data_IF_106986433891
#
_entry.id   IF_106986433891
#
_cell.length_a   1.000
_cell.length_b   1.000
_cell.length_c   1.000
_cell.angle_alpha   90.00
_cell.angle_beta   90.00
_cell.angle_gamma   90.00
#
_symmetry.space_group_name_H-M   'P 1'
#
loop_
_entity.id
_entity.type
_entity.pdbx_description
1 polymer ?
#
# COMPACT_ATOMS: atom_id res chain seq x y z
N UNK A 1 9.34 4.11 11.09
CA UNK A 1 9.77 2.57 11.46
C UNK A 1 10.96 2.30 11.77
N UNK A 2 12.27 3.28 11.07
CA UNK A 2 13.61 3.29 12.13
C UNK A 2 13.76 3.43 13.44
N UNK A 3 12.50 4.69 13.72
CA UNK A 3 12.73 5.57 14.59
C UNK A 3 11.82 4.12 15.73
N UNK A 4 10.96 3.57 15.17
CA UNK A 4 10.43 2.35 15.95
C UNK A 4 11.04 0.85 16.63
N UNK A 5 12.48 1.07 15.38
CA UNK A 5 13.34 -0.50 15.31
C UNK A 5 13.92 0.29 16.50
N UNK A 6 14.24 1.50 16.54
CA UNK A 6 15.56 1.94 17.83
C UNK A 6 14.63 1.77 19.39
N UNK A 7 13.37 2.17 19.28
CA UNK A 7 12.46 1.98 20.55
C UNK A 7 12.51 0.65 20.78
N UNK A 8 12.48 -0.32 20.12
CA UNK A 8 12.75 -1.34 19.86
C UNK A 8 14.08 -2.17 20.33
N UNK A 9 15.07 -1.15 20.54
CA UNK A 9 16.72 -1.70 21.23
C UNK A 9 17.44 -1.78 19.58
N UNK A 10 16.53 -1.85 18.34
CA UNK A 10 17.33 -2.60 17.02
C UNK A 10 17.31 -0.93 16.30
N UNK A 11 19.11 -1.21 16.21
CA UNK A 11 19.43 0.22 15.01
C UNK A 11 19.84 -0.37 13.62
N UNK A 12 18.54 0.59 13.14
CA UNK A 12 18.97 -0.07 11.74
C UNK A 12 18.83 1.35 11.21
N UNK A 13 19.65 1.55 9.89
CA UNK A 13 19.51 2.32 8.73
C UNK A 13 17.85 2.49 8.21
N UNK A 14 17.40 3.58 7.87
CA UNK A 14 16.24 3.59 7.12
C UNK A 14 16.22 3.17 6.06
N UNK A 15 17.45 3.00 5.07
CA UNK A 15 17.17 2.79 3.86
C UNK A 15 17.09 0.82 4.18
N UNK A 16 17.95 0.22 5.36
CA UNK A 16 17.19 -1.12 5.31
C UNK A 16 16.12 -1.80 5.31
N UNK A 17 15.36 -0.73 6.18
CA UNK A 17 13.98 -1.07 6.76
C UNK A 17 13.45 -0.94 5.13
N UNK A 18 13.41 0.10 4.39
CA UNK A 18 12.70 -0.28 3.19
C UNK A 18 13.94 -1.45 2.26
N UNK A 19 14.28 -1.79 2.47
CA UNK A 19 15.14 -2.81 1.58
C UNK A 19 14.28 -4.72 2.01
N UNK A 20 14.09 -4.76 3.39
CA UNK A 20 13.22 -5.36 4.11
C UNK A 20 11.83 -5.93 3.22
N UNK A 21 11.11 -4.30 3.01
CA UNK A 21 9.86 -4.20 2.54
C UNK A 21 9.54 -4.35 0.95
N UNK A 22 10.81 -4.12 0.56
CA UNK A 22 10.74 -5.02 -1.30
C UNK A 22 11.08 -6.36 -1.20
N UNK A 23 11.61 -6.90 -0.69
CA UNK A 23 11.72 -8.27 -0.12
C UNK A 23 11.11 -9.41 0.31
N UNK A 24 10.25 -8.51 1.32
CA UNK A 24 9.56 -9.27 2.41
C UNK A 24 8.04 -9.33 1.75
N UNK A 25 7.38 -7.88 1.05
CA UNK A 25 6.48 -7.13 1.02
C UNK A 25 5.54 -8.83 0.14
N UNK A 26 5.74 -9.41 -1.00
CA UNK A 26 4.93 -10.15 -1.79
C UNK A 26 5.02 -11.11 -0.71
N UNK A 27 5.57 -12.14 0.11
CA UNK A 27 5.80 -13.04 0.86
C UNK A 27 4.65 -12.56 1.71
N UNK A 28 4.74 -11.58 2.58
CA UNK A 28 3.77 -11.02 3.75
C UNK A 28 2.34 -10.90 2.90
N UNK A 29 1.98 -10.08 1.90
CA UNK A 29 0.73 -10.46 1.34
C UNK A 29 0.31 -11.47 1.21
N UNK A 30 0.82 -12.76 0.49
CA UNK A 30 0.30 -13.67 0.11
C UNK A 30 0.08 -14.57 1.51
N UNK A 31 0.87 -14.61 3.08
CA UNK A 31 0.63 -15.22 4.06
C UNK A 31 -1.09 -13.87 4.61
N UNK A 32 -0.80 -12.86 4.48
CA UNK A 32 -1.79 -11.70 5.16
C UNK A 32 -3.41 -12.20 4.46
N UNK A 33 -3.46 -11.89 3.41
CA UNK A 33 -4.70 -12.69 2.58
C UNK A 33 -5.77 -13.94 3.18
N UNK A 34 -4.87 -14.68 4.09
CA UNK A 34 -5.64 -15.31 4.58
C UNK A 34 -6.44 -14.77 5.80
N UNK A 35 -5.90 -14.12 7.06
CA UNK A 35 -5.96 -13.64 7.68
C UNK A 35 -7.16 -12.13 7.17
N UNK A 36 -7.01 -11.97 6.28
CA UNK A 36 -8.14 -10.40 5.45
C UNK A 36 -9.69 -11.28 5.45
N UNK A 37 -10.55 -10.20 6.03
CA UNK A 37 -11.70 -9.99 5.81
C UNK A 37 -12.46 -10.67 4.09
N UNK A 38 -13.49 -11.00 3.78
CA UNK A 38 -14.36 -11.24 2.36
C UNK A 38 -14.37 -9.45 2.49
N UNK A 39 -14.42 -9.41 1.50
CA UNK A 39 -14.95 -7.57 0.25
C UNK A 39 -16.54 -7.40 1.17
N UNK A 40 -16.61 -6.40 1.70
CA UNK A 40 -18.48 -6.29 1.18
C UNK A 40 -19.36 -5.84 -0.09
N UNK A 41 -20.22 -5.60 0.46
CA UNK A 41 -21.44 -5.52 -0.63
C UNK A 41 -21.48 -4.45 -1.60
N UNK A 42 -20.76 -3.52 -0.66
CA UNK A 42 -20.56 -1.71 -1.30
C UNK A 42 -19.28 -1.38 -1.16
N UNK A 43 -18.51 -0.25 -2.23
CA UNK A 43 -17.13 0.18 -2.22
C UNK A 43 -17.56 1.16 -3.01
N UNK A 44 -16.85 2.46 -2.44
CA UNK A 44 -16.27 3.74 -2.72
C UNK A 44 -14.59 3.64 -3.11
N UNK A 45 -14.63 4.17 -4.14
CA UNK A 45 -13.41 4.44 -5.08
C UNK A 45 -13.22 5.79 -4.19
N UNK A 46 -11.80 6.23 -4.32
CA UNK A 46 -11.21 7.39 -4.30
C UNK A 46 -10.35 7.71 -5.37
N UNK A 47 -9.91 8.49 -5.91
CA UNK A 47 -9.19 9.34 -6.69
C UNK A 47 -7.89 10.50 -6.62
N UNK A 48 -6.90 10.17 -6.74
CA UNK A 48 -5.76 11.08 -6.22
C UNK A 48 -4.59 11.47 -6.94
N UNK A 49 -4.14 12.36 -7.97
CA UNK A 49 -3.34 12.78 -8.22
C UNK A 49 -1.65 12.99 -7.88
N UNK A 50 -0.87 11.63 -7.97
CA UNK A 50 0.43 11.92 -7.21
C UNK A 50 1.34 12.22 -8.33
N UNK A 51 2.74 12.62 -7.70
CA UNK A 51 3.97 12.76 -9.06
C UNK A 51 5.03 11.57 -8.40
N UNK A 52 5.07 10.98 -9.39
CA UNK A 52 6.33 9.84 -9.30
C UNK A 52 7.07 9.94 -10.18
N UNK A 53 8.22 10.07 -9.60
CA UNK A 53 9.56 9.92 -10.55
C UNK A 53 9.38 10.93 -11.60
N UNK A 54 8.51 12.10 -11.04
CA UNK A 54 8.17 13.69 -11.90
C UNK A 54 7.79 13.50 -12.62
N UNK A 55 6.64 12.39 -13.23
CA UNK A 55 5.32 12.73 -14.37
C UNK A 55 4.69 12.19 -13.19
N UNK A 56 3.23 12.73 -13.73
CA UNK A 56 2.20 12.74 -13.07
C UNK A 56 1.18 11.37 -13.19
N UNK A 57 0.70 11.07 -11.88
CA UNK A 57 -0.24 9.73 -12.20
C UNK A 57 -1.42 9.50 -11.02
N UNK A 58 -2.44 9.05 -11.74
CA UNK A 58 -3.35 8.82 -11.37
C UNK A 58 -3.89 7.90 -10.85
N UNK A 59 -3.94 7.85 -9.64
CA UNK A 59 -4.09 6.66 -8.27
C UNK A 59 -5.54 6.44 -8.00
N UNK A 60 -6.07 5.50 -8.28
CA UNK A 60 -7.55 5.28 -7.52
C UNK A 60 -7.46 4.31 -6.84
N UNK A 61 -8.12 4.36 -5.42
CA UNK A 61 -8.24 2.85 -4.27
C UNK A 61 -9.75 3.03 -4.47
N UNK A 62 -10.19 1.69 -4.71
CA UNK A 62 -11.05 1.33 -4.02
C UNK A 62 -11.76 0.25 -2.89
N UNK A 63 -12.17 0.85 -1.64
CA UNK A 63 -12.51 0.28 -0.59
C UNK A 63 -13.47 -0.22 -0.45
N UNK A 64 -14.08 -1.00 0.94
CA UNK A 64 -15.52 -1.34 0.82
C UNK A 64 -15.90 -0.40 2.06
N UNK A 65 -17.01 -0.53 2.20
CA UNK A 65 -17.97 0.10 3.60
C UNK A 65 -16.98 -0.41 4.81
N UNK A 66 -16.35 -0.92 5.55
CA UNK A 66 -15.25 -1.47 6.22
C UNK A 66 -13.85 -1.05 6.01
N UNK A 67 -13.62 -0.48 5.38
CA UNK A 67 -12.70 0.18 4.70
C UNK A 67 -11.55 -0.96 4.35
N UNK A 68 -11.97 -1.83 4.11
CA UNK A 68 -11.14 -2.98 3.00
C UNK A 68 -10.54 -2.33 1.86
N UNK A 69 -9.37 -2.16 1.35
CA UNK A 69 -9.28 -2.21 -0.25
C UNK A 69 -9.61 -2.95 -0.97
N UNK A 70 -10.51 -2.95 -1.91
CA UNK A 70 -10.99 -3.94 -3.45
C UNK A 70 -10.47 -3.98 -4.03
N UNK A 71 -9.33 -2.88 -4.72
CA UNK A 71 -8.65 -2.95 -5.77
C UNK A 71 -7.52 -1.35 -5.43
N UNK A 72 -6.53 -1.51 -6.35
CA UNK A 72 -5.74 0.02 -6.23
C UNK A 72 -4.82 -0.18 -7.66
N UNK A 73 -5.19 0.53 -8.44
CA UNK A 73 -4.46 0.95 -9.82
C UNK A 73 -3.70 2.18 -9.81
N UNK A 74 -3.10 2.47 -10.69
CA UNK A 74 -2.29 3.51 -11.15
C UNK A 74 -2.14 3.87 -12.66
N UNK A 75 -2.34 4.97 -13.29
CA UNK A 75 -2.59 4.95 -14.59
C UNK A 75 -1.85 6.15 -15.19
N UNK A 76 -1.09 6.63 -16.13
CA UNK A 76 -0.54 7.43 -16.81
C UNK A 76 -1.26 8.75 -17.30
N UNK A 77 -2.40 8.10 -17.78
CA UNK A 77 -3.56 8.69 -18.65
C UNK A 77 -4.55 8.50 -17.56
N UNK A 78 -5.33 9.67 -18.08
CA UNK A 78 -6.78 10.03 -17.18
C UNK A 78 -8.09 8.93 -17.32
N UNK A 79 -8.09 7.62 -16.40
CA UNK A 79 -9.54 6.97 -16.60
C UNK A 79 -10.51 7.79 -17.43
N UNK A 80 -10.84 8.73 -18.32
CA UNK A 80 -11.78 8.87 -18.93
C UNK A 80 -12.18 7.83 -19.77
#
# INVERSE_FOLDING_TARGET
>A
MAEIAWELGVMVAPCTILRWVVRYAEEFAKRWLHFEHRVGRSWRADETYVKVQGGWMFLYRAVDERGKTVDVGSTSRCPV
#
